data_IF_662131995089
#
_entry.id   IF_662131995089
#
_cell.length_a   1.000
_cell.length_b   1.000
_cell.length_c   1.000
_cell.angle_alpha   90.00
_cell.angle_beta   90.00
_cell.angle_gamma   90.00
#
_symmetry.space_group_name_H-M   'P 1'
#
loop_
_entity.id
_entity.type
_entity.pdbx_description
1 polymer ?
#
# COMPACT_ATOMS: atom_id res chain seq x y z
N UNK A 1 -2.50 -13.09 32.66
CA UNK A 1 -1.95 -12.23 31.82
C UNK A 1 -2.37 -10.62 32.57
N UNK A 2 -0.73 -9.96 32.13
CA UNK A 2 -0.81 -8.72 33.58
C UNK A 2 -1.64 -7.44 32.59
N UNK A 3 -2.25 -6.43 33.12
CA UNK A 3 -2.92 -5.58 32.81
C UNK A 3 -1.88 -4.75 31.94
N UNK A 4 -0.67 -4.67 31.57
CA UNK A 4 0.57 -4.32 31.33
C UNK A 4 0.59 -4.81 29.73
N UNK A 5 0.21 -6.49 30.09
CA UNK A 5 0.18 -7.16 28.65
C UNK A 5 -0.41 -6.63 27.74
N UNK A 6 -1.61 -6.61 28.11
CA UNK A 6 -3.17 -6.14 27.75
C UNK A 6 -3.46 -5.09 26.80
N UNK A 7 -2.71 -4.35 27.50
CA UNK A 7 -2.23 -2.12 27.10
C UNK A 7 -1.24 -2.78 26.40
N UNK A 8 -0.10 -3.36 26.03
CA UNK A 8 0.58 -3.11 25.08
C UNK A 8 0.12 -3.75 23.77
N UNK A 9 -0.99 -5.06 23.75
CA UNK A 9 -1.24 -5.53 22.84
C UNK A 9 -2.25 -4.99 22.19
N UNK A 10 -2.94 -3.94 22.74
CA UNK A 10 -3.84 -3.15 22.65
C UNK A 10 -3.69 -2.13 21.50
N UNK A 11 -2.48 -1.22 22.37
CA UNK A 11 -1.91 -0.60 21.40
C UNK A 11 -1.00 -0.66 19.66
N UNK A 12 -0.89 -2.13 20.38
CA UNK A 12 -0.05 -2.92 18.65
C UNK A 12 -1.18 -3.18 17.77
N UNK A 13 -2.13 -3.90 18.40
CA UNK A 13 -3.37 -3.94 17.22
C UNK A 13 -4.12 -2.68 16.84
N UNK A 14 -4.00 -1.30 17.14
CA UNK A 14 -4.21 -0.25 16.78
C UNK A 14 -3.29 0.22 16.02
N UNK A 15 -1.95 0.45 15.66
CA UNK A 15 -0.70 1.01 15.02
C UNK A 15 -1.25 -0.07 13.63
N UNK A 16 -1.23 -1.30 13.82
CA UNK A 16 -1.45 -1.99 12.55
C UNK A 16 -2.87 -1.92 11.92
N UNK A 17 -3.72 -1.69 12.41
CA UNK A 17 -5.08 -0.86 12.03
C UNK A 17 -5.04 -0.02 11.41
N UNK A 18 -4.53 1.43 12.15
CA UNK A 18 -4.09 2.22 11.05
C UNK A 18 -2.91 2.09 10.09
N UNK A 19 -1.82 0.97 10.40
CA UNK A 19 -1.01 1.01 9.16
C UNK A 19 -1.80 0.34 7.78
N UNK A 20 -2.22 -0.20 8.23
CA UNK A 20 -3.10 -1.10 6.92
C UNK A 20 -4.56 -0.35 6.48
N UNK A 21 -5.46 0.60 7.35
CA UNK A 21 -5.95 1.16 6.37
C UNK A 21 -5.21 2.59 5.56
N UNK A 22 -4.25 3.18 5.94
CA UNK A 22 -3.88 3.89 4.99
C UNK A 22 -3.08 3.27 3.96
N UNK A 23 -2.29 1.61 4.08
CA UNK A 23 -2.40 0.74 2.76
C UNK A 23 -3.28 0.67 2.22
N UNK A 24 -4.31 0.53 2.49
CA UNK A 24 -5.48 0.05 1.41
C UNK A 24 -5.85 1.07 0.76
N UNK A 25 -5.91 2.27 1.50
CA UNK A 25 -6.85 3.70 0.62
C UNK A 25 -5.66 3.81 -0.39
N UNK A 26 -4.08 3.85 0.36
CA UNK A 26 -3.24 3.74 -0.97
C UNK A 26 -2.98 3.26 -2.15
N UNK A 27 -3.23 2.20 -2.08
CA UNK A 27 -2.95 0.71 -2.97
C UNK A 27 -4.23 -0.30 -3.31
N UNK A 28 -4.98 -0.38 -2.34
CA UNK A 28 -6.14 -1.00 -2.91
C UNK A 28 -7.04 -0.69 -4.01
N UNK A 29 -7.28 -1.44 -5.25
CA UNK A 29 -8.40 -1.31 -5.88
C UNK A 29 -9.46 -2.54 -6.12
N UNK A 30 -10.14 -2.77 -5.52
CA UNK A 30 -10.89 -4.01 -5.78
C UNK A 30 -11.80 -3.43 -6.79
N UNK A 31 -12.15 -4.69 -7.34
CA UNK A 31 -12.62 -5.13 -8.72
C UNK A 31 -13.16 -3.50 -9.55
N UNK A 32 -12.33 -2.82 -9.84
CA UNK A 32 -12.11 -1.70 -10.95
C UNK A 32 -10.74 -2.11 -11.20
N UNK A 33 -10.83 -2.34 -13.00
CA UNK A 33 -9.51 -2.28 -13.76
C UNK A 33 -9.58 -0.85 -14.23
N UNK A 34 -10.37 0.25 -14.40
CA UNK A 34 -9.84 1.02 -15.27
C UNK A 34 -10.37 2.22 -14.35
N UNK A 35 -9.32 3.06 -13.48
CA UNK A 35 -9.11 3.67 -12.87
C UNK A 35 -7.65 4.72 -13.60
N UNK A 36 -8.20 6.59 -13.31
CA UNK A 36 -6.97 7.31 -13.84
C UNK A 36 -5.91 7.45 -12.52
N UNK A 37 -4.98 8.04 -12.21
CA UNK A 37 -3.66 8.58 -11.10
C UNK A 37 -4.87 9.92 -10.50
N UNK A 38 -5.13 10.38 -11.19
CA UNK A 38 -5.52 11.78 -10.82
C UNK A 38 -6.84 11.57 -10.04
N UNK A 39 -8.05 10.91 -10.95
CA UNK A 39 -9.49 10.99 -10.22
C UNK A 39 -9.63 10.04 -8.99
N UNK A 40 -8.25 8.68 -8.95
CA UNK A 40 -8.51 7.86 -7.85
C UNK A 40 -8.00 8.71 -6.53
N UNK A 41 -6.81 9.30 -6.74
CA UNK A 41 -5.74 10.06 -5.63
C UNK A 41 -6.74 10.99 -5.47
N UNK A 42 -7.61 11.81 -5.71
CA UNK A 42 -8.21 13.26 -5.37
C UNK A 42 -9.22 12.35 -4.50
N UNK A 43 -9.92 11.07 -4.83
CA UNK A 43 -10.88 10.86 -4.48
C UNK A 43 -10.88 10.19 -3.47
N UNK A 44 -9.82 10.02 -2.97
CA UNK A 44 -8.87 9.29 -1.80
C UNK A 44 -7.94 10.05 -0.89
N UNK A 45 -8.21 11.41 -1.13
CA UNK A 45 -7.23 12.04 -0.80
C UNK A 45 -5.80 12.01 -0.24
N UNK A 46 -5.63 11.12 -1.47
CA UNK A 46 -3.77 10.65 -1.56
C UNK A 46 -2.48 11.74 -1.45
N UNK A 47 -1.97 11.82 -0.21
CA UNK A 47 -0.93 12.79 -0.40
C UNK A 47 0.35 12.41 0.25
N UNK A 48 1.05 12.92 0.05
CA UNK A 48 2.72 12.61 0.92
C UNK A 48 2.45 12.98 2.92
N UNK A 49 3.27 12.58 3.68
CA UNK A 49 2.83 13.29 4.77
C UNK A 49 3.31 14.75 5.24
N UNK A 50 3.73 15.46 3.83
CA UNK A 50 3.38 16.40 4.24
C UNK A 50 2.20 17.54 3.65
N UNK A 51 1.34 17.16 2.86
CA UNK A 51 0.13 17.32 2.51
C UNK A 51 0.31 17.55 0.88
N UNK A 52 1.27 17.30 -0.01
CA UNK A 52 1.64 17.57 -0.90
C UNK A 52 1.10 16.11 -1.81
N UNK A 53 1.38 16.69 -3.26
CA UNK A 53 0.92 15.35 -4.12
C UNK A 53 1.88 14.50 -4.00
N UNK A 54 1.37 13.07 -3.39
CA UNK A 54 2.72 11.46 -3.70
C UNK A 54 3.28 11.76 -4.60
N UNK A 55 4.70 12.21 -4.64
CA UNK A 55 5.19 11.62 -5.89
C UNK A 55 5.11 10.44 -6.64
N UNK A 56 5.20 9.24 -5.92
CA UNK A 56 4.80 7.84 -6.82
C UNK A 56 3.59 7.21 -5.58
N UNK A 57 3.02 6.67 -6.57
CA UNK A 57 1.75 5.47 -5.99
C UNK A 57 1.82 4.52 -6.76
N UNK A 58 1.39 3.35 -6.31
CA UNK A 58 0.88 2.34 -6.97
C UNK A 58 -0.47 1.84 -6.24
N UNK A 59 -1.13 1.86 -7.39
CA UNK A 59 -2.18 1.10 -7.25
C UNK A 59 -2.61 -0.52 -7.69
N UNK A 60 -2.85 -1.52 -6.44
CA UNK A 60 -2.90 -2.68 -6.91
C UNK A 60 -4.33 -3.27 -7.18
N UNK A 61 -4.71 -3.77 -8.59
CA UNK A 61 -6.02 -4.06 -9.09
C UNK A 61 -5.99 -5.65 -8.45
N UNK A 62 -7.21 -6.03 -7.84
CA UNK A 62 -7.65 -7.51 -7.20
C UNK A 62 -9.43 -7.76 -7.44
N UNK A 63 -9.59 -8.59 -7.36
CA UNK A 63 -11.03 -9.10 -7.93
C UNK A 63 -11.30 -8.97 -5.91
N UNK A 64 -10.60 -9.52 -5.23
CA UNK A 64 -10.48 -10.05 -3.70
C UNK A 64 -9.37 -9.58 -2.59
N UNK A 65 -10.00 -8.58 -2.10
CA UNK A 65 -8.73 -7.80 -1.11
C UNK A 65 -7.67 -9.30 -0.18
N UNK A 66 -8.65 -9.82 -0.07
CA UNK A 66 -8.05 -11.19 0.55
C UNK A 66 -6.44 -11.44 0.44
N UNK A 67 -6.32 -11.82 -1.28
CA UNK A 67 -5.15 -11.92 -1.82
C UNK A 67 -4.00 -11.33 -1.62
N UNK A 68 -4.33 -9.78 -0.96
CA UNK A 68 -3.14 -9.37 -0.62
C UNK A 68 -3.00 -9.27 0.86
N UNK A 69 -4.11 -9.50 1.44
CA UNK A 69 -4.10 -9.47 3.01
C UNK A 69 -3.48 -10.61 3.46
N UNK A 70 -3.80 -11.77 2.88
CA UNK A 70 -3.01 -13.07 3.31
C UNK A 70 -1.46 -13.36 2.94
N UNK A 71 -1.06 -12.69 2.28
CA UNK A 71 0.68 -12.02 2.29
C UNK A 71 0.96 -12.39 3.17
N UNK A 72 0.86 -11.67 4.32
CA UNK A 72 1.12 -11.21 5.68
C UNK A 72 0.45 -12.32 6.51
N UNK A 73 -0.25 -13.65 6.60
CA UNK A 73 -0.64 -14.43 7.41
C UNK A 73 0.47 -15.19 8.46
N UNK A 74 0.65 -15.02 9.77
CA UNK A 74 2.03 -15.26 10.30
C UNK A 74 3.00 -14.71 10.06
N UNK A 75 2.76 -13.33 9.79
CA UNK A 75 4.15 -12.02 9.18
C UNK A 75 3.92 -11.03 10.26
N UNK A 76 4.57 -11.39 11.92
CA UNK A 76 4.10 -10.41 12.84
C UNK A 76 5.25 -8.78 12.30
N UNK A 77 6.42 -9.18 12.44
CA UNK A 77 7.17 -7.95 11.80
C UNK A 77 8.59 -7.95 11.15
N UNK A 78 8.29 -8.71 9.70
CA UNK A 78 9.40 -8.71 8.91
C UNK A 78 10.00 -7.54 8.51
N UNK A 79 11.61 -7.52 8.70
CA UNK A 79 12.35 -6.57 8.15
C UNK A 79 12.46 -6.77 6.79
N UNK A 80 12.62 -7.86 6.18
CA UNK A 80 12.51 -7.92 4.53
C UNK A 80 11.04 -7.55 4.32
N UNK A 81 10.99 -7.63 2.47
CA UNK A 81 9.56 -7.48 2.24
C UNK A 81 8.99 -8.76 1.76
N UNK A 82 7.34 -9.32 1.92
CA UNK A 82 6.93 -10.12 1.60
C UNK A 82 6.51 -9.94 0.04
N UNK A 83 6.93 -11.12 -0.79
CA UNK A 83 6.61 -10.97 -2.39
C UNK A 83 5.49 -11.99 -2.36
N UNK A 84 4.87 -11.68 -3.51
CA UNK A 84 3.62 -12.32 -3.66
C UNK A 84 4.10 -13.32 -4.68
N UNK A 85 3.33 -14.36 -4.54
CA UNK A 85 3.49 -15.35 -5.55
C UNK A 85 3.18 -15.15 -6.68
N UNK A 86 1.80 -15.02 -6.53
CA UNK A 86 0.51 -14.30 -7.86
C UNK A 86 1.42 -13.14 -8.15
N UNK A 87 1.09 -12.58 -9.83
CA UNK A 87 1.10 -11.21 -10.18
C UNK A 87 -0.18 -10.84 -10.57
N UNK A 88 -0.15 -9.33 -10.11
CA UNK A 88 -1.25 -8.78 -9.82
C UNK A 88 -1.28 -7.00 -11.02
N UNK A 89 -2.26 -6.80 -11.62
CA UNK A 89 -2.32 -5.77 -12.53
C UNK A 89 -2.26 -4.76 -11.28
N UNK A 90 -1.08 -3.41 -12.30
CA UNK A 90 -0.55 -2.69 -11.62
C UNK A 90 -0.90 -0.79 -11.70
N UNK A 91 -1.49 -0.21 -11.30
CA UNK A 91 -1.62 0.91 -12.05
C UNK A 91 -0.32 1.97 -11.31
N UNK A 92 0.81 2.21 -11.93
CA UNK A 92 1.69 3.54 -11.15
C UNK A 92 1.54 4.33 -11.72
N UNK A 93 1.70 5.20 -10.99
CA UNK A 93 1.38 7.07 -10.42
C UNK A 93 2.56 7.61 -10.22
N UNK A 94 3.29 8.88 -11.57
CA UNK A 94 3.95 9.71 -10.66
C UNK A 94 3.76 11.10 -11.19
N UNK A 95 3.71 11.57 -10.10
CA UNK A 95 3.56 13.51 -10.63
C UNK A 95 4.30 13.72 -11.16
N UNK A 96 3.60 14.20 -12.49
CA UNK A 96 4.28 15.53 -13.31
C UNK A 96 5.01 16.42 -12.68
N UNK A 97 5.99 17.23 -13.51
CA UNK A 97 7.11 18.31 -13.31
C UNK A 97 5.79 19.60 -12.92
N UNK A 98 5.06 19.51 -13.81
CA UNK A 98 4.14 20.42 -13.45
C UNK A 98 2.69 19.99 -12.92
N UNK A 99 2.59 18.96 -11.90
CA UNK A 99 1.83 18.67 -11.03
C UNK A 99 2.22 19.24 -9.27
N UNK A 100 1.09 20.21 -8.95
CA UNK A 100 1.14 20.11 -7.49
C UNK A 100 -0.03 20.97 -6.53
N UNK A 101 -0.32 20.37 -5.14
CA UNK A 101 -1.22 20.28 -4.65
C UNK A 101 -1.30 21.69 -4.64
N UNK A 102 -3.45 21.95 -4.79
CA UNK A 102 -4.34 20.45 -4.78
C UNK A 102 -4.47 19.90 -6.35
N UNK A 103 -4.10 20.71 -7.24
CA UNK A 103 -4.02 19.95 -8.85
C UNK A 103 -3.21 19.28 -8.92
N UNK A 104 -2.57 17.85 -8.52
CA UNK A 104 -1.87 17.04 -8.83
C UNK A 104 -2.19 16.54 -10.53
N UNK A 105 -1.02 16.71 -10.90
CA UNK A 105 -0.81 16.14 -12.46
C UNK A 105 -0.22 14.47 -12.52
N UNK A 106 -0.65 13.45 -13.15
CA UNK A 106 -0.06 12.49 -13.04
C UNK A 106 0.23 11.95 -14.57
N UNK A 107 1.90 10.93 -14.73
CA UNK A 107 1.71 10.01 -15.63
C UNK A 107 1.20 8.63 -15.07
N UNK A 108 0.71 8.17 -15.83
CA UNK A 108 -0.38 6.39 -15.66
C UNK A 108 0.71 5.50 -16.33
N UNK A 109 1.04 4.48 -16.08
CA UNK A 109 1.95 3.59 -16.61
C UNK A 109 0.80 2.15 -15.51
N UNK A 110 0.37 1.31 -16.53
CA UNK A 110 0.06 0.10 -16.39
C UNK A 110 0.53 -0.87 -16.58
N UNK A 111 1.10 -2.02 -15.95
CA UNK A 111 1.77 -3.07 -15.40
C UNK A 111 1.01 -4.39 -15.48
N UNK A 112 1.85 -5.46 -15.05
CA UNK A 112 1.30 -6.67 -14.35
C UNK A 112 2.23 -7.37 -13.72
N UNK A 113 2.56 -7.53 -12.39
CA UNK A 113 3.98 -8.04 -11.71
C UNK A 113 3.74 -8.54 -10.43
N UNK A 114 4.58 -9.47 -10.00
CA UNK A 114 4.61 -9.85 -8.10
C UNK A 114 4.70 -8.43 -7.78
N UNK A 115 4.09 -8.23 -6.45
CA UNK A 115 4.14 -7.53 -5.73
C UNK A 115 4.87 -7.40 -4.35
N UNK A 116 5.45 -6.40 -3.93
CA UNK A 116 6.33 -6.58 -2.34
C UNK A 116 5.55 -5.56 -1.28
N UNK A 117 5.86 -6.26 -0.04
CA UNK A 117 4.79 -5.38 0.88
C UNK A 117 5.23 -5.64 2.47
N UNK A 118 5.35 -4.66 3.00
CA UNK A 118 6.04 -5.03 4.37
C UNK A 118 4.81 -5.28 5.16
N UNK A 119 5.01 -6.39 6.11
CA UNK A 119 3.50 -6.89 6.97
C UNK A 119 4.07 -6.57 8.98
N UNK A 120 3.35 -5.73 9.31
CA UNK A 120 2.90 -5.88 10.64
C UNK A 120 1.70 -6.11 11.41
N UNK A 121 2.07 -7.47 12.00
CA UNK A 121 0.95 -8.07 13.07
C UNK A 121 0.26 -9.02 12.17
N UNK A 122 0.44 -9.39 11.31
CA UNK A 122 -0.15 -9.91 9.53
C UNK A 122 -0.85 -9.23 9.02
N UNK A 123 -0.71 -7.84 9.20
CA UNK A 123 -1.22 -6.63 8.16
C UNK A 123 -0.20 -6.21 6.87
N UNK A 124 -0.68 -5.60 5.81
CA UNK A 124 0.32 -5.21 4.94
C UNK A 124 -0.19 -3.69 5.70
N UNK A 125 1.08 -3.47 5.53
CA UNK A 125 1.14 -2.04 5.80
C UNK A 125 1.85 -1.04 5.21
N UNK A 126 2.98 -1.63 4.43
CA UNK A 126 4.02 -0.74 3.51
C UNK A 126 4.09 -1.30 1.68
N UNK A 127 3.96 -0.97 0.73
CA UNK A 127 4.07 -1.52 -0.65
C UNK A 127 5.16 -0.62 -1.04
N UNK A 128 6.51 -1.93 -1.17
CA UNK A 128 7.40 -1.46 -1.97
C UNK A 128 7.39 -1.30 -3.49
N UNK A 129 7.70 -0.15 -3.79
CA UNK A 129 8.27 0.10 -4.88
C UNK A 129 9.16 -0.69 -5.53
N UNK A 130 9.28 -0.56 -6.96
CA UNK A 130 10.45 -0.88 -7.62
C UNK A 130 11.78 -0.48 -7.54
N UNK A 131 11.58 0.81 -6.53
CA UNK A 131 12.60 1.84 -6.89
C UNK A 131 13.29 1.85 -5.35
N UNK A 132 12.67 1.27 -4.46
CA UNK A 132 13.28 1.22 -3.14
C UNK A 132 14.14 0.09 -3.17
N UNK A 133 15.15 -0.01 -2.63
CA UNK A 133 15.96 -0.74 -2.23
C UNK A 133 15.95 -1.80 -1.68
N UNK A 134 15.21 -3.09 -1.34
CA UNK A 134 14.65 -3.83 -0.22
C UNK A 134 14.35 -4.78 -0.98
N UNK A 135 14.83 -6.35 0.22
CA UNK A 135 14.69 -7.65 -0.25
C UNK A 135 13.32 -8.33 -0.09
N UNK A 136 13.07 -8.63 -1.02
CA UNK A 136 11.76 -9.63 -1.18
C UNK A 136 11.59 -11.01 -1.53
N UNK A 137 11.06 -11.74 -0.44
CA UNK A 137 10.84 -12.71 -0.34
C UNK A 137 9.73 -13.65 -0.31
N UNK A 138 9.46 -14.14 -0.85
CA UNK A 138 8.18 -15.35 -1.14
C UNK A 138 7.88 -15.59 0.88
#
# INVERSE_FOLDING_TARGET
MSLSALVMLGILLSFSAHGYANFRNDHIVVNQTNITCRDIEERRNITNDHGNCKEWNTFIHTTNERDITNLCNGRNRNRDGVLSHNTFPLTECHVTLDGAFPNCRFNQTKLKEQICVKCVNSWPVHYYSRRENITCTV
#
